data_IF_329339581380
#
_entry.id   IF_329339581380
#
_cell.length_a   1.000
_cell.length_b   1.000
_cell.length_c   1.000
_cell.angle_alpha   90.00
_cell.angle_beta   90.00
_cell.angle_gamma   90.00
#
_symmetry.space_group_name_H-M   'P 1'
#
loop_
_entity.id
_entity.type
_entity.pdbx_description
1 polymer ?
#
# COMPACT_ATOMS: atom_id res chain seq x y z
N UNK A 1 -11.78 10.54 14.17
CA UNK A 1 -12.13 10.78 12.91
C UNK A 1 -11.12 10.03 11.62
N UNK A 2 -11.87 9.05 10.74
CA UNK A 2 -11.12 8.18 9.69
C UNK A 2 -10.29 9.34 8.69
N UNK A 3 -9.21 9.61 8.64
CA UNK A 3 -8.48 10.26 7.25
C UNK A 3 -9.06 9.53 6.09
N UNK A 4 -9.56 10.63 5.32
CA UNK A 4 -9.95 10.46 4.16
C UNK A 4 -8.53 10.45 3.20
N UNK A 5 -8.94 9.43 1.93
CA UNK A 5 -7.75 9.01 1.48
C UNK A 5 -7.67 9.89 0.29
N UNK A 6 -6.55 10.81 -0.35
CA UNK A 6 -6.54 12.02 -0.94
C UNK A 6 -6.35 11.34 -2.43
N UNK A 7 -7.02 11.76 -3.20
CA UNK A 7 -6.91 11.53 -4.58
C UNK A 7 -6.04 12.06 -5.38
N UNK A 8 -6.05 11.87 -6.49
CA UNK A 8 -4.86 12.02 -7.69
C UNK A 8 -4.49 13.51 -8.01
N UNK A 9 -5.25 14.42 -7.88
CA UNK A 9 -5.38 15.97 -8.17
C UNK A 9 -4.34 16.32 -6.71
N UNK A 10 -4.34 15.99 -5.63
CA UNK A 10 -3.73 16.33 -4.55
C UNK A 10 -2.36 16.68 -4.07
N UNK A 11 -1.80 17.54 -4.63
CA UNK A 11 -0.62 18.06 -4.63
C UNK A 11 0.87 17.05 -4.07
N UNK A 12 0.22 16.55 -2.68
CA UNK A 12 1.10 15.58 -1.35
C UNK A 12 1.43 14.56 -2.23
N UNK A 13 0.29 13.62 -3.72
CA UNK A 13 0.98 12.80 -4.26
C UNK A 13 1.74 12.64 -4.80
N UNK A 14 2.18 14.46 -5.63
CA UNK A 14 3.43 14.37 -6.38
C UNK A 14 4.62 14.98 -5.55
N UNK A 15 5.01 14.93 -4.24
CA UNK A 15 5.94 15.39 -3.85
C UNK A 15 6.56 13.88 -3.02
N UNK A 16 8.01 13.94 -3.21
CA UNK A 16 9.05 13.08 -2.33
C UNK A 16 8.41 12.97 -1.12
N UNK A 17 8.22 11.83 -0.19
CA UNK A 17 8.12 11.54 1.00
C UNK A 17 9.36 11.98 1.80
N UNK A 18 9.33 12.37 3.17
CA UNK A 18 10.76 12.76 4.04
C UNK A 18 10.89 11.66 5.19
N UNK A 19 12.10 11.39 5.09
CA UNK A 19 12.22 10.06 5.73
C UNK A 19 12.50 10.73 7.70
N UNK A 20 11.78 9.47 8.05
CA UNK A 20 10.93 9.36 9.30
C UNK A 20 12.61 9.69 10.08
N UNK A 21 12.73 10.60 11.02
CA UNK A 21 14.02 10.15 12.08
C UNK A 21 14.00 9.34 12.78
N UNK A 22 15.38 8.28 12.82
CA UNK A 22 15.17 7.13 13.88
C UNK A 22 14.67 7.41 14.86
N UNK A 23 15.15 8.42 15.49
CA UNK A 23 14.32 9.01 16.96
C UNK A 23 12.78 9.14 17.22
N UNK A 24 12.38 9.71 15.87
CA UNK A 24 10.52 9.76 16.01
C UNK A 24 10.20 8.19 15.93
N UNK A 25 10.37 6.88 15.64
CA UNK A 25 9.96 5.62 15.93
C UNK A 25 9.84 5.33 17.08
N UNK A 26 8.71 4.87 17.37
CA UNK A 26 8.18 4.56 18.57
C UNK A 26 7.40 5.56 19.34
N UNK A 27 7.38 6.36 18.94
CA UNK A 27 7.01 7.96 19.31
C UNK A 27 5.48 8.11 19.07
N UNK A 28 4.70 8.80 20.16
CA UNK A 28 3.52 8.82 20.61
C UNK A 28 2.68 9.43 18.73
N UNK A 29 3.38 10.49 18.56
CA UNK A 29 2.92 11.07 17.10
C UNK A 29 3.29 9.75 16.24
N UNK A 30 4.13 9.22 15.59
CA UNK A 30 4.46 8.16 14.79
C UNK A 30 3.12 6.85 14.92
N UNK A 31 2.82 6.45 16.56
CA UNK A 31 2.06 5.18 16.72
C UNK A 31 0.58 6.37 16.23
N UNK A 32 -0.06 7.38 16.47
CA UNK A 32 -0.64 7.93 15.68
C UNK A 32 -0.74 7.64 14.56
N UNK A 33 0.13 8.32 13.65
CA UNK A 33 -0.31 8.61 11.94
C UNK A 33 -0.46 6.53 11.54
N UNK A 34 0.91 6.00 12.10
CA UNK A 34 0.58 4.39 11.76
C UNK A 34 -1.37 4.12 12.23
N UNK A 35 -1.74 4.30 13.05
CA UNK A 35 -3.16 4.36 13.36
C UNK A 35 -4.25 4.86 12.20
N UNK A 36 -3.67 5.82 12.10
CA UNK A 36 -4.45 6.60 11.01
C UNK A 36 -4.32 5.56 10.09
N UNK A 37 -3.35 5.55 9.35
CA UNK A 37 -2.96 4.34 8.30
C UNK A 37 -3.82 3.57 8.33
N UNK A 38 -3.56 2.27 9.41
CA UNK A 38 -4.52 1.68 9.08
C UNK A 38 -5.94 1.66 9.13
N UNK A 39 -6.42 2.55 10.34
CA UNK A 39 -7.75 2.63 9.81
C UNK A 39 -8.24 3.22 8.53
N UNK A 40 -7.54 4.19 7.38
CA UNK A 40 -8.04 4.19 5.95
C UNK A 40 -7.72 2.94 5.49
N UNK A 41 -6.63 2.26 5.75
CA UNK A 41 -7.00 1.00 4.95
C UNK A 41 -7.94 0.06 4.96
N UNK A 42 -8.00 -0.34 6.14
CA UNK A 42 -8.61 -1.22 6.68
C UNK A 42 -10.78 -0.93 6.76
N UNK A 43 -10.43 0.60 6.28
CA UNK A 43 -12.34 1.49 6.22
C UNK A 43 -11.65 1.16 4.05
N UNK A 44 -11.20 0.49 3.38
CA UNK A 44 -11.26 -0.27 1.80
C UNK A 44 -11.77 -1.73 1.85
N UNK A 45 -12.78 -2.22 1.42
CA UNK A 45 -13.06 -3.33 0.97
C UNK A 45 -11.65 -3.95 0.48
N UNK A 46 -11.42 -3.40 -0.75
CA UNK A 46 -10.23 -3.78 -1.61
C UNK A 46 -8.44 -3.05 -1.07
N UNK A 47 -8.63 -2.21 -0.47
CA UNK A 47 -7.29 -2.22 0.41
C UNK A 47 -6.38 -3.30 0.95
N UNK A 48 -5.46 -3.36 -0.01
CA UNK A 48 -4.12 -4.49 0.15
C UNK A 48 -2.65 -3.43 1.06
N UNK A 49 -2.73 -2.26 0.53
CA UNK A 49 -1.53 -1.49 1.33
C UNK A 49 -1.75 -0.10 0.86
N UNK A 50 -1.31 0.69 1.79
CA UNK A 50 -1.42 2.26 1.82
C UNK A 50 -0.30 2.77 2.24
N UNK A 51 0.22 4.17 1.38
CA UNK A 51 1.16 5.00 1.94
C UNK A 51 0.75 6.16 2.53
N UNK A 52 1.56 6.51 3.78
CA UNK A 52 1.20 7.78 4.11
C UNK A 52 1.08 9.02 3.37
N UNK A 53 1.44 9.45 2.24
CA UNK A 53 1.33 10.47 1.73
C UNK A 53 -0.64 10.35 0.93
N UNK A 54 -0.73 9.09 0.89
CA UNK A 54 -2.55 8.99 0.71
C UNK A 54 -3.62 9.53 2.37
N UNK A 55 -3.00 9.41 2.96
CA UNK A 55 -3.46 9.84 4.08
C UNK A 55 -3.08 11.30 4.32
N UNK A 56 -2.74 11.86 3.33
CA UNK A 56 -2.03 13.60 3.89
C UNK A 56 -0.69 14.09 4.94
N UNK A 57 -0.37 12.79 4.61
CA UNK A 57 1.29 12.76 5.76
C UNK A 57 2.12 12.63 5.03
N UNK A 58 3.54 13.09 4.18
CA UNK A 58 4.27 13.22 3.18
C UNK A 58 5.60 12.83 4.39
N UNK A 59 5.34 11.60 4.82
CA UNK A 59 6.75 10.77 5.12
C UNK A 59 6.64 9.69 4.73
N UNK A 60 7.94 9.13 4.75
CA UNK A 60 8.34 7.33 4.06
C UNK A 60 8.27 6.79 4.74
N UNK A 61 7.01 6.20 4.56
CA UNK A 61 6.13 5.13 5.35
C UNK A 61 4.81 4.54 4.31
N UNK A 62 4.73 3.11 4.41
CA UNK A 62 3.85 2.47 4.21
C UNK A 62 3.53 1.26 4.82
N UNK A 63 2.13 0.19 4.81
CA UNK A 63 1.81 -0.59 5.50
C UNK A 63 0.79 -1.63 4.54
N UNK A 64 1.22 -2.56 5.10
CA UNK A 64 0.31 -3.66 4.12
C UNK A 64 -0.58 -4.27 4.83
N UNK A 65 -1.79 -4.87 4.69
CA UNK A 65 -2.53 -5.83 5.49
C UNK A 65 -1.91 -6.93 5.41
N UNK A 66 -2.03 -7.63 6.73
CA UNK A 66 -1.22 -9.32 6.76
C UNK A 66 -1.95 -10.01 6.04
N UNK A 67 -3.03 -9.70 6.10
CA UNK A 67 -4.37 -10.94 5.24
C UNK A 67 -3.57 -10.78 4.06
N UNK A 68 -3.08 -10.20 3.28
CA UNK A 68 -3.26 -9.68 1.73
C UNK A 68 -1.89 -11.09 1.55
N UNK A 69 -0.90 -11.39 2.71
CA UNK A 69 0.11 -12.42 2.58
C UNK A 69 -0.51 -13.80 2.54
N UNK A 70 -1.75 -13.99 3.40
CA UNK A 70 -2.20 -15.00 3.58
C UNK A 70 -3.25 -15.46 2.47
N UNK A 71 -3.93 -14.08 1.29
CA UNK A 71 -4.38 -14.41 0.77
C UNK A 71 -4.62 -15.12 -0.85
N UNK A 72 -3.20 -16.69 -0.66
CA UNK A 72 -2.88 -16.98 -1.57
C UNK A 72 -4.22 -17.98 -2.11
N UNK A 73 -4.84 -18.28 -0.86
CA UNK A 73 -5.98 -19.91 -0.69
C UNK A 73 -7.35 -19.83 -0.60
N UNK A 74 -7.57 -18.86 0.29
CA UNK A 74 -8.79 -19.46 1.24
C UNK A 74 -10.17 -17.74 1.36
N UNK A 75 -9.74 -16.96 1.13
CA UNK A 75 -10.42 -15.45 1.25
C UNK A 75 -11.11 -15.33 0.47
N UNK A 76 -11.49 -15.32 -0.62
CA UNK A 76 -12.22 -15.24 -2.38
C UNK A 76 -13.21 -16.58 -1.85
N UNK A 77 -13.71 -17.21 -1.09
CA UNK A 77 -14.93 -18.19 -0.79
C UNK A 77 -15.91 -17.31 0.16
N UNK A 78 -15.32 -16.49 0.88
CA UNK A 78 -16.18 -15.53 1.90
C UNK A 78 -17.35 -14.78 1.88
N UNK A 79 -18.64 -15.07 1.15
CA UNK A 79 -19.19 -14.10 0.70
C UNK A 79 -19.50 -12.76 1.38
N UNK A 80 -19.61 -12.54 2.68
CA UNK A 80 -20.04 -11.61 3.11
C UNK A 80 -18.38 -10.66 3.33
N UNK A 81 -18.60 -8.96 2.61
CA UNK A 81 -17.75 -8.11 2.38
C UNK A 81 -17.75 -7.76 4.07
N UNK A 82 -18.34 -7.28 5.45
CA UNK A 82 -18.11 -7.00 6.88
C UNK A 82 -17.52 -8.28 7.21
N UNK A 83 -17.62 -9.24 7.42
CA UNK A 83 -16.51 -10.00 7.77
C UNK A 83 -15.24 -10.22 7.12
N UNK A 84 -14.92 -10.33 5.97
CA UNK A 84 -13.54 -9.84 5.74
C UNK A 84 -13.08 -8.68 5.94
N UNK A 85 -13.68 -7.60 6.22
CA UNK A 85 -12.98 -6.17 6.69
C UNK A 85 -12.78 -6.90 7.94
N UNK A 86 -13.51 -7.53 8.90
CA UNK A 86 -13.23 -7.33 10.32
C UNK A 86 -11.86 -8.54 10.22
N UNK A 87 -11.78 -9.51 9.59
CA UNK A 87 -10.38 -10.97 9.62
C UNK A 87 -9.75 -10.17 9.26
N UNK A 88 -9.62 -8.89 8.07
CA UNK A 88 -8.26 -7.75 7.64
C UNK A 88 -7.46 -7.47 8.86
N UNK A 89 -9.15 -6.55 9.55
CA UNK A 89 -8.64 -5.44 10.41
C UNK A 89 -8.03 -6.60 11.91
N UNK A 90 -8.45 -7.80 12.16
CA UNK A 90 -8.00 -8.63 13.29
C UNK A 90 -6.48 -9.25 12.59
N UNK A 91 -6.26 -9.85 11.53
CA UNK A 91 -4.82 -9.98 10.87
C UNK A 91 -3.91 -9.11 11.11
N UNK A 92 -4.37 -7.69 11.54
CA UNK A 92 -3.26 -6.53 11.40
C UNK A 92 -2.55 -6.24 10.20
N UNK A 93 -1.45 -5.27 10.35
CA UNK A 93 -0.42 -4.89 9.51
C UNK A 93 0.94 -5.20 9.36
N UNK A 94 1.70 -4.90 8.23
CA UNK A 94 3.01 -4.93 8.38
C UNK A 94 3.57 -3.60 8.31
N UNK A 95 4.69 -3.17 8.95
CA UNK A 95 4.81 -1.48 8.73
C UNK A 95 6.19 -1.59 8.16
N UNK A 96 6.27 -0.71 7.24
CA UNK A 96 7.37 -0.38 6.35
C UNK A 96 8.25 1.38 6.58
N UNK A 97 8.89 1.36 7.72
CA UNK A 97 9.52 2.89 7.80
C UNK A 97 10.73 3.13 7.10
N UNK A 98 10.96 4.45 6.21
CA UNK A 98 12.17 4.53 5.41
C UNK A 98 12.36 3.57 4.14
N UNK A 99 11.33 2.75 3.74
CA UNK A 99 11.17 2.02 2.53
C UNK A 99 12.61 2.23 1.43
N UNK A 100 12.99 1.12 1.12
CA UNK A 100 14.48 1.32 -0.20
C UNK A 100 14.02 -0.03 -0.75
N UNK A 101 14.08 -0.02 -1.94
CA UNK A 101 13.85 -1.20 -2.85
C UNK A 101 15.63 -1.37 -3.10
N UNK A 102 15.97 -2.56 -2.43
CA UNK A 102 17.46 -2.57 -2.75
C UNK A 102 18.17 -3.86 -3.48
N UNK A 103 16.79 -4.96 -4.01
CA UNK A 103 17.01 -5.71 -4.78
C UNK A 103 15.28 -5.76 -5.96
N UNK A 104 15.96 -5.35 -7.35
CA UNK A 104 14.34 -6.17 -8.14
C UNK A 104 14.90 -7.32 -9.30
N UNK A 105 14.27 -8.36 -9.36
CA UNK A 105 14.50 -9.28 -10.66
C UNK A 105 14.98 -8.37 -11.98
N UNK A 106 15.44 -8.81 -13.04
CA UNK A 106 15.27 -8.50 -14.65
C UNK A 106 14.07 -9.23 -14.89
N UNK A 107 13.85 -10.21 -14.33
CA UNK A 107 12.43 -10.99 -14.90
C UNK A 107 11.27 -10.03 -14.61
N UNK A 108 9.95 -9.45 -15.92
CA UNK A 108 9.29 -8.77 -15.74
C UNK A 108 7.96 -9.52 -15.91
N UNK A 109 7.07 -9.13 -14.93
CA UNK A 109 5.42 -8.69 -15.73
C UNK A 109 5.18 -7.56 -16.47
N UNK A 110 4.01 -8.04 -16.90
CA UNK A 110 2.89 -7.19 -17.38
C UNK A 110 1.60 -7.06 -16.49
N UNK A 111 1.34 -6.40 -15.10
CA UNK A 111 0.01 -7.01 -14.13
C UNK A 111 -0.82 -5.95 -14.32
N UNK A 112 -1.98 -6.20 -14.11
CA UNK A 112 -3.47 -5.49 -13.44
C UNK A 112 -2.97 -4.33 -12.35
N UNK A 113 -3.72 -2.94 -12.43
CA UNK A 113 -2.92 -2.70 -10.92
C UNK A 113 -3.58 -1.21 -11.22
N UNK A 114 -4.08 -0.99 -9.65
CA UNK A 114 -5.33 -0.04 -9.27
C UNK A 114 -4.72 0.51 -8.07
N UNK A 115 -5.05 1.97 -7.34
CA UNK A 115 -4.85 2.41 -6.32
C UNK A 115 -5.99 3.76 -5.78
N UNK A 116 -5.97 3.25 -4.41
CA UNK A 116 -7.01 4.32 -3.63
C UNK A 116 -7.40 4.97 -3.47
N UNK A 117 -6.14 6.03 -4.52
CA UNK A 117 -5.94 7.38 -4.65
C UNK A 117 -6.46 8.13 -6.05
N UNK A 118 -6.65 6.83 -6.65
CA UNK A 118 -6.84 6.84 -8.31
C UNK A 118 -8.18 6.10 -8.55
N UNK A 119 -9.11 6.10 -7.55
CA UNK A 119 -10.31 5.51 -8.88
C UNK A 119 -10.90 6.29 -9.35
N UNK A 120 -11.82 5.89 -10.55
CA UNK A 120 -11.94 4.84 -10.82
C UNK A 120 -10.91 3.83 -11.85
N UNK A 121 -9.46 3.85 -12.01
CA UNK A 121 -8.85 4.16 -12.81
C UNK A 121 -7.73 2.45 -12.22
N UNK A 122 -7.80 1.48 -13.38
CA UNK A 122 -7.01 0.58 -13.69
C UNK A 122 -6.11 0.42 -14.54
N UNK A 123 -5.01 -0.24 -14.63
CA UNK A 123 -4.14 -0.03 -16.02
C UNK A 123 -3.25 -1.25 -15.61
N UNK A 124 -2.38 -1.48 -17.19
CA UNK A 124 -1.57 -2.57 -17.26
C UNK A 124 -0.09 -1.77 -16.62
N UNK A 125 0.76 -2.45 -15.89
CA UNK A 125 2.29 -1.95 -15.52
C UNK A 125 3.25 -3.13 -15.54
N UNK A 126 4.11 -2.98 -15.67
CA UNK A 126 5.55 -3.55 -16.38
C UNK A 126 5.80 -3.51 -15.11
N UNK A 127 6.29 -4.57 -14.30
CA UNK A 127 7.08 -4.71 -12.71
C UNK A 127 8.02 -5.95 -12.58
N UNK A 128 8.60 -5.68 -11.81
CA UNK A 128 9.79 -6.90 -11.57
C UNK A 128 9.12 -8.26 -11.00
N UNK A 129 9.55 -8.88 -11.07
CA UNK A 129 8.29 -10.37 -10.52
C UNK A 129 8.84 -10.63 -9.50
N UNK A 130 10.35 -10.12 -8.72
CA UNK A 130 10.93 -10.16 -7.23
C UNK A 130 11.11 -8.77 -6.80
N UNK A 131 11.01 -8.66 -6.09
CA UNK A 131 11.48 -7.23 -5.26
C UNK A 131 12.09 -7.81 -3.41
N UNK A 132 12.88 -6.73 -3.17
CA UNK A 132 13.31 -6.72 -1.60
C UNK A 132 13.25 -5.63 -1.34
N UNK A 133 12.78 -5.02 0.07
CA UNK A 133 12.89 -4.12 0.65
C UNK A 133 13.63 -4.10 2.00
N UNK A 134 14.23 -2.89 2.01
CA UNK A 134 14.30 -2.82 3.06
C UNK A 134 14.05 -1.74 3.97
N UNK A 135 13.54 -1.82 5.31
CA UNK A 135 12.88 -1.00 6.09
C UNK A 135 13.04 -1.42 7.38
N UNK A 136 12.46 -0.20 8.08
CA UNK A 136 12.58 -0.41 10.20
C UNK A 136 11.10 -0.60 10.19
N UNK A 137 10.52 -1.69 11.25
CA UNK A 137 9.62 -1.83 11.92
C UNK A 137 9.08 -0.82 12.67
N UNK A 138 7.98 -0.92 13.28
CA UNK A 138 7.47 0.24 14.08
C UNK A 138 8.15 0.27 16.21
N UNK A 139 9.15 -0.99 15.38
CA UNK A 139 9.62 -0.91 17.02
C UNK A 139 11.28 -0.20 16.63
N UNK A 140 11.74 0.17 15.30
CA UNK A 140 12.84 0.38 14.94
C UNK A 140 13.92 -0.48 14.53
N UNK A 141 13.35 -1.66 14.12
CA UNK A 141 14.37 -2.82 14.08
C UNK A 141 14.37 -2.87 12.51
N UNK A 142 15.57 -2.75 11.78
CA UNK A 142 16.33 -3.10 10.57
C UNK A 142 16.02 -4.06 10.23
N UNK A 143 15.14 -4.09 8.80
CA UNK A 143 15.12 -5.62 8.53
C UNK A 143 15.11 -5.64 6.85
N UNK A 144 15.32 -6.89 6.19
CA UNK A 144 14.98 -6.84 4.60
C UNK A 144 14.00 -7.95 4.59
N UNK A 145 13.20 -7.68 3.82
CA UNK A 145 11.66 -8.56 3.14
C UNK A 145 12.60 -8.61 1.99
N UNK A 146 12.34 -9.84 1.03
CA UNK A 146 12.40 -10.35 -0.25
C UNK A 146 10.55 -10.96 -0.81
N UNK A 147 10.29 -10.68 -1.75
CA UNK A 147 8.59 -10.78 -1.84
C UNK A 147 8.56 -11.43 -3.10
N UNK A 148 7.54 -11.83 -3.67
CA UNK A 148 7.19 -12.53 -5.44
C UNK A 148 6.13 -12.16 -5.63
N UNK A 149 5.30 -12.37 -6.87
CA UNK A 149 4.03 -12.16 -7.00
C UNK A 149 3.33 -10.40 -6.46
N UNK A 150 2.12 -11.02 -5.90
CA UNK A 150 1.44 -9.72 -5.61
C UNK A 150 1.96 -8.57 -4.74
N UNK A 151 2.86 -9.10 -3.44
CA UNK A 151 3.86 -8.60 -2.44
C UNK A 151 4.68 -7.75 -2.92
N UNK A 152 5.34 -8.28 -4.09
CA UNK A 152 6.14 -7.83 -4.82
C UNK A 152 6.10 -6.66 -5.71
N UNK A 153 4.91 -6.65 -6.45
CA UNK A 153 4.08 -5.46 -6.92
C UNK A 153 3.48 -4.42 -5.76
N UNK A 154 3.28 -4.93 -4.76
CA UNK A 154 2.99 -3.77 -3.38
C UNK A 154 4.32 -2.94 -3.18
N UNK A 155 5.08 -3.88 -3.16
CA UNK A 155 6.66 -3.22 -2.64
C UNK A 155 7.17 -1.92 -3.79
N UNK A 156 6.79 -2.09 -4.88
CA UNK A 156 7.10 -1.23 -6.17
C UNK A 156 6.09 -0.16 -6.14
N UNK A 157 5.08 -0.61 -5.90
CA UNK A 157 3.89 0.80 -5.96
C UNK A 157 3.51 1.73 -4.85
N UNK A 158 3.57 0.91 -3.64
CA UNK A 158 4.20 1.81 -2.31
C UNK A 158 4.97 2.60 -2.51
N UNK A 159 6.38 1.96 -3.02
CA UNK A 159 7.96 2.70 -3.10
C UNK A 159 7.36 4.19 -4.33
N UNK A 160 6.83 3.71 -5.14
CA UNK A 160 6.45 4.72 -6.62
C UNK A 160 5.81 6.14 -5.78
N UNK A 161 4.71 5.70 -4.81
CA UNK A 161 4.16 6.82 -3.69
C UNK A 161 5.06 7.41 -3.26
N UNK A 162 6.12 6.76 -2.59
CA UNK A 162 7.20 7.99 -1.54
C UNK A 162 7.88 8.51 -2.63
N UNK A 163 7.95 8.25 -3.85
CA UNK A 163 8.90 9.29 -4.46
C UNK A 163 8.03 9.82 -5.30
N UNK A 164 6.79 10.03 -5.26
CA UNK A 164 5.63 10.95 -6.24
C UNK A 164 5.07 10.67 -7.31
N UNK A 165 5.34 9.65 -7.53
CA UNK A 165 4.90 8.57 -8.82
C UNK A 165 3.64 7.86 -8.37
N UNK A 166 2.44 7.94 -9.55
CA UNK A 166 1.60 7.81 -9.39
C UNK A 166 1.69 6.53 -10.38
N UNK A 167 0.78 5.52 -10.34
CA UNK A 167 0.93 3.89 -11.63
C UNK A 167 0.34 4.32 -12.55
N UNK A 168 -0.29 5.55 -12.57
CA UNK A 168 -0.84 5.65 -14.21
C UNK A 168 0.11 6.72 -14.66
N UNK A 169 1.23 6.90 -14.29
CA UNK A 169 2.26 7.48 -15.26
C UNK A 169 2.94 6.62 -15.34
N UNK A 170 3.06 5.25 -15.32
CA UNK A 170 3.54 4.26 -15.91
C UNK A 170 2.77 3.43 -16.66
N UNK A 171 1.41 3.55 -15.78
CA UNK A 171 0.64 2.27 -16.73
C UNK A 171 0.39 2.86 -18.34
N UNK A 172 0.10 1.06 -19.08
CA UNK A 172 -0.89 1.17 -20.40
C UNK A 172 -1.97 1.01 -20.50
N UNK A 173 -3.02 1.36 -21.16
CA UNK A 173 -4.39 0.46 -21.60
C UNK A 173 -5.50 0.82 -20.09
N UNK A 174 -5.45 2.11 -19.84
CA UNK A 174 -6.06 2.79 -18.90
C UNK A 174 -7.93 2.62 -18.78
N UNK A 175 -8.22 1.76 -18.18
CA UNK A 175 -9.76 1.63 -17.99
C UNK A 175 -10.22 1.88 -16.64
N UNK A 176 -11.28 2.54 -16.66
CA UNK A 176 -12.44 2.52 -15.69
C UNK A 176 -12.80 1.33 -15.11
N UNK A 177 -12.85 0.68 -13.73
CA UNK A 177 -13.72 -0.60 -13.67
C UNK A 177 -14.98 0.12 -12.66
N UNK A 178 -16.18 -0.61 -13.32
CA UNK A 178 -17.37 0.00 -12.46
C UNK A 178 -17.23 -0.07 -11.17
N UNK A 179 -17.78 0.83 -10.67
CA UNK A 179 -17.86 0.25 -8.88
C UNK A 179 -18.70 -0.86 -8.41
N UNK A 180 -18.22 -1.67 -7.40
CA UNK A 180 -18.48 -2.79 -7.26
C UNK A 180 -20.12 -2.40 -6.93
N UNK A 181 -21.12 -3.34 -7.70
CA UNK A 181 -22.52 -3.26 -7.66
C UNK A 181 -22.80 -3.37 -5.94
N UNK A 182 -23.34 -2.42 -5.77
CA UNK A 182 -23.83 -2.89 -3.41
C UNK A 182 -24.62 -4.08 -4.12
N UNK A 183 -24.52 -5.16 -3.81
CA UNK A 183 -25.10 -6.42 -3.59
C UNK A 183 -26.34 -6.14 -2.19
N UNK A 184 -26.93 -5.06 -2.38
CA UNK A 184 -27.84 -5.11 -1.12
C UNK A 184 -28.49 -6.80 -0.60
#
# INVERSE_FOLDING_TARGET
>A
MTREIRQKEDPILRKKAIKVPLSDIGSAKLKKILGDMAEALFGQDDGVAIAAPQIGVSLRIFLVAKATLEMSQHLEERQNVKDRMELKKAAGYLTFINPEIVKLSRDKAILDEGCLSVRPLYGKIKRSRKATVRAYDENGNLFERGASGLLAQIFQHETDHLEGILFIDKANNLREMPEPVDRT
#
